data_IF_169757495490
#
_entry.id   IF_169757495490
#
_cell.length_a   1.000
_cell.length_b   1.000
_cell.length_c   1.000
_cell.angle_alpha   90.00
_cell.angle_beta   90.00
_cell.angle_gamma   90.00
#
_symmetry.space_group_name_H-M   'P 1'
#
loop_
_entity.id
_entity.type
_entity.pdbx_description
1 polymer ?
#
# COMPACT_ATOMS: atom_id res chain seq x y z
N UNK A 1 -9.55 -4.85 13.11
CA UNK A 1 -9.38 -3.54 12.01
C UNK A 1 -9.86 -4.59 10.66
N UNK A 2 -10.75 -3.66 9.88
CA UNK A 2 -11.56 -4.32 8.76
C UNK A 2 -10.43 -4.27 7.80
N UNK A 3 -10.02 -4.68 6.67
CA UNK A 3 -8.79 -5.08 5.49
C UNK A 3 -9.55 -4.46 4.36
N UNK A 4 -10.64 -4.74 4.22
CA UNK A 4 -10.90 -3.83 2.92
C UNK A 4 -10.62 -2.37 3.46
N UNK A 5 -10.79 -1.43 4.15
CA UNK A 5 -10.99 -0.21 4.59
C UNK A 5 -9.00 0.42 4.59
N UNK A 6 -8.09 -0.74 4.87
CA UNK A 6 -6.97 -0.99 5.10
C UNK A 6 -6.50 -1.11 3.38
N UNK A 7 -6.75 -2.02 2.84
CA UNK A 7 -6.93 -2.04 1.10
C UNK A 7 -7.37 -0.55 0.41
N UNK A 8 -8.20 0.20 1.01
CA UNK A 8 -8.89 1.04 0.09
C UNK A 8 -7.62 2.12 0.43
N UNK A 9 -6.76 2.40 1.62
CA UNK A 9 -5.64 3.07 1.48
C UNK A 9 -4.34 2.93 1.29
N UNK A 10 -4.13 1.71 1.11
CA UNK A 10 -3.04 0.78 0.86
C UNK A 10 -2.64 1.29 -1.13
N UNK A 11 -3.77 1.32 -1.73
CA UNK A 11 -4.77 1.48 -3.13
C UNK A 11 -4.25 2.92 -3.35
N UNK A 12 -5.18 3.72 -2.65
CA UNK A 12 -4.94 5.33 -2.80
C UNK A 12 -3.32 5.40 -2.70
N UNK A 13 -3.15 5.17 -1.82
CA UNK A 13 -1.10 5.81 -1.46
C UNK A 13 -0.25 5.01 -2.82
N UNK A 14 -0.58 4.12 -3.88
CA UNK A 14 -0.43 3.20 -4.63
C UNK A 14 -0.36 4.37 -5.75
N UNK A 15 -1.56 4.76 -5.84
CA UNK A 15 -1.82 5.86 -7.19
C UNK A 15 -1.15 7.39 -7.09
N UNK A 16 -1.87 7.79 -5.56
CA UNK A 16 -0.83 8.93 -5.42
C UNK A 16 0.45 9.15 -5.59
N UNK A 17 1.75 7.86 -5.24
CA UNK A 17 3.12 7.53 -5.15
C UNK A 17 3.95 7.00 -6.31
N UNK A 18 3.14 6.68 -7.65
CA UNK A 18 3.12 6.68 -8.90
C UNK A 18 2.67 7.16 -9.85
N UNK A 19 3.62 7.21 -11.65
CA UNK A 19 3.53 8.03 -12.41
C UNK A 19 3.21 6.98 -13.65
N UNK A 20 2.79 7.24 -14.47
CA UNK A 20 2.35 6.23 -15.69
C UNK A 20 3.67 6.60 -16.38
N UNK A 21 4.44 5.53 -17.77
CA UNK A 21 5.43 5.99 -18.68
C UNK A 21 5.63 7.28 -19.11
N UNK A 22 4.86 8.34 -18.71
CA UNK A 22 5.10 9.91 -19.54
C UNK A 22 5.60 10.55 -18.00
N UNK A 23 5.60 9.97 -17.35
CA UNK A 23 5.72 10.48 -15.42
C UNK A 23 4.81 11.60 -14.95
N UNK A 24 3.73 11.24 -15.56
CA UNK A 24 2.27 11.62 -15.54
C UNK A 24 1.71 11.34 -14.07
N UNK A 25 1.24 11.98 -12.40
CA UNK A 25 0.77 10.93 -11.59
C UNK A 25 -0.25 10.36 -11.82
N UNK A 26 -0.22 9.27 -11.50
CA UNK A 26 -1.54 8.45 -11.60
C UNK A 26 -3.01 8.80 -10.98
N UNK A 27 -2.74 9.80 -10.12
CA UNK A 27 -3.54 9.80 -9.07
C UNK A 27 -4.52 11.14 -9.74
N UNK A 28 -3.74 11.58 -10.90
CA UNK A 28 -4.68 12.41 -11.35
C UNK A 28 -5.42 12.33 -12.61
N UNK A 29 -6.26 11.09 -12.87
CA UNK A 29 -6.26 10.41 -13.83
C UNK A 29 -6.91 9.19 -13.25
N UNK A 30 -6.94 8.51 -12.21
CA UNK A 30 -7.32 7.14 -11.84
C UNK A 30 -7.85 7.26 -10.59
N UNK A 31 -8.46 6.24 -10.44
CA UNK A 31 -8.93 6.09 -8.71
C UNK A 31 -9.02 4.72 -8.62
N UNK A 32 -9.40 4.32 -7.18
CA UNK A 32 -9.01 3.18 -6.88
C UNK A 32 -9.91 2.16 -7.66
N UNK A 33 -11.13 2.80 -8.32
CA UNK A 33 -12.21 2.08 -9.07
C UNK A 33 -12.13 1.67 -10.52
N UNK A 34 -10.56 2.09 -10.79
CA UNK A 34 -10.16 1.88 -11.92
C UNK A 34 -8.91 0.80 -11.77
N UNK A 35 -8.63 0.33 -10.92
CA UNK A 35 -7.63 -1.17 -10.46
C UNK A 35 -8.21 -2.31 -10.70
N UNK A 36 -7.32 -2.79 -11.54
CA UNK A 36 -7.43 -4.27 -12.10
C UNK A 36 -8.41 -5.04 -10.92
N UNK A 37 -9.26 -5.92 -11.26
CA UNK A 37 -10.11 -6.61 -10.32
C UNK A 37 -9.06 -8.14 -9.69
N UNK A 38 -7.67 -8.26 -10.17
CA UNK A 38 -7.24 -9.20 -9.51
C UNK A 38 -6.14 -8.21 -8.85
N UNK A 39 -5.49 -7.27 -9.16
CA UNK A 39 -4.64 -6.37 -8.75
C UNK A 39 -5.24 -5.68 -7.14
N UNK A 40 -6.93 -5.49 -7.18
CA UNK A 40 -7.52 -5.78 -6.10
C UNK A 40 -7.68 -6.76 -4.96
N UNK A 41 -7.58 -7.94 -5.31
CA UNK A 41 -8.00 -9.19 -5.01
C UNK A 41 -6.15 -9.41 -3.76
N UNK A 42 -5.52 -8.86 -4.92
CA UNK A 42 -3.76 -9.13 -4.73
C UNK A 42 -3.72 -8.49 -3.08
N UNK A 43 -3.82 -7.27 -3.36
CA UNK A 43 -3.59 -6.25 -2.28
C UNK A 43 -4.45 -6.43 -1.02
N UNK A 44 -5.88 -6.98 -1.33
CA UNK A 44 -6.11 -7.53 -0.09
C UNK A 44 -5.82 -8.86 0.25
N UNK A 45 -4.99 -9.15 -0.17
CA UNK A 45 -4.80 -10.54 0.76
C UNK A 45 -3.78 -10.15 1.22
N UNK A 46 -2.77 -9.39 0.87
CA UNK A 46 -1.37 -8.68 1.46
C UNK A 46 -1.29 -7.85 2.16
N UNK A 47 -2.46 -7.32 2.26
CA UNK A 47 -3.41 -6.35 3.54
C UNK A 47 -3.72 -7.16 4.43
N UNK A 48 -4.53 -8.25 4.22
CA UNK A 48 -5.34 -8.85 5.28
C UNK A 48 -4.29 -9.78 6.26
N UNK A 49 -3.20 -10.52 5.50
CA UNK A 49 -2.09 -11.21 6.26
C UNK A 49 -1.17 -10.54 6.64
N UNK A 50 -0.84 -8.86 6.22
CA UNK A 50 -0.12 -8.12 7.24
C UNK A 50 -1.17 -7.86 8.44
N UNK A 51 -2.08 -7.58 8.69
CA UNK A 51 -3.11 -6.67 9.42
C UNK A 51 -2.91 -8.08 10.96
N UNK A 52 -3.34 -9.11 9.96
CA UNK A 52 -3.67 -10.38 10.49
C UNK A 52 -2.15 -10.90 11.56
N UNK A 53 -1.47 -10.57 11.10
CA UNK A 53 0.29 -11.09 11.81
C UNK A 53 0.69 -9.94 12.44
N UNK A 54 0.25 -8.65 12.40
CA UNK A 54 0.84 -7.54 13.45
C UNK A 54 -0.47 -7.06 14.12
N UNK A 55 -1.23 -7.76 13.92
CA UNK A 55 -2.55 -7.03 15.20
C UNK A 55 -2.38 -6.53 16.26
N UNK A 56 -1.45 -7.17 17.09
CA UNK A 56 -0.93 -6.51 17.77
C UNK A 56 -0.30 -5.44 18.21
N UNK A 57 1.25 -4.88 16.96
CA UNK A 57 1.15 -3.65 16.93
C UNK A 57 0.76 -2.49 15.90
N UNK A 58 -0.53 -3.40 15.59
CA UNK A 58 -0.91 -1.92 14.66
C UNK A 58 -2.12 -1.76 15.42
N UNK A 59 -2.84 -2.17 16.52
CA UNK A 59 -3.67 -1.29 17.55
C UNK A 59 -3.77 -0.03 17.23
N UNK A 60 -3.08 0.69 17.27
CA UNK A 60 -2.78 1.84 17.35
C UNK A 60 -3.09 3.19 16.67
N UNK A 61 -2.78 2.22 15.54
CA UNK A 61 -2.49 3.03 14.22
C UNK A 61 -3.97 3.06 13.44
N UNK A 62 -4.79 4.02 12.74
CA UNK A 62 -5.44 4.44 11.58
C UNK A 62 -5.60 3.22 10.58
N UNK A 63 -6.39 3.12 10.13
CA UNK A 63 -6.49 2.08 8.67
C UNK A 63 -6.03 2.25 7.40
N UNK A 64 -6.13 4.10 7.79
CA UNK A 64 -5.36 4.79 6.96
C UNK A 64 -4.20 4.70 6.92
N UNK A 65 -3.43 5.00 8.24
CA UNK A 65 -2.00 4.84 8.43
C UNK A 65 -1.36 3.48 8.26
N UNK A 66 -1.95 2.41 7.92
CA UNK A 66 -1.51 0.96 7.98
C UNK A 66 -1.34 1.02 6.23
N UNK A 67 -2.64 1.49 6.04
CA UNK A 67 -2.20 1.30 4.14
C UNK A 67 -1.49 2.24 3.41
N UNK A 68 -1.27 3.54 3.90
CA UNK A 68 -0.59 4.22 3.23
C UNK A 68 1.22 3.92 3.44
N UNK A 69 1.06 3.83 4.34
CA UNK A 69 2.43 3.17 5.50
C UNK A 69 2.91 1.48 4.79
N UNK A 70 1.92 0.66 4.89
CA UNK A 70 2.69 -0.34 4.16
C UNK A 70 3.19 -0.32 2.93
N UNK A 71 1.89 0.74 1.57
CA UNK A 71 2.54 0.43 0.60
C UNK A 71 3.75 1.02 0.69
N UNK A 72 4.13 2.42 0.77
CA UNK A 72 5.28 3.24 0.97
C UNK A 72 6.56 2.47 1.31
N UNK A 73 5.99 1.55 2.31
CA UNK A 73 7.45 1.28 3.01
C UNK A 73 8.09 -0.09 2.53
N UNK A 74 7.15 -1.16 1.68
CA UNK A 74 7.62 -1.95 1.07
C UNK A 74 7.68 -1.43 -0.08
N UNK A 75 7.75 -0.44 -0.73
CA UNK A 75 8.28 -0.23 -1.79
C UNK A 75 9.53 1.03 -1.39
N UNK A 76 10.03 0.81 -0.39
CA UNK A 76 11.27 1.86 -0.29
C UNK A 76 11.20 3.22 -0.12
N UNK A 77 9.95 3.86 -0.30
CA UNK A 77 9.37 5.04 -0.86
C UNK A 77 10.24 5.81 0.92
N UNK A 78 10.91 7.27 0.41
CA UNK A 78 11.01 7.84 1.70
C UNK A 78 10.40 8.04 3.04
N UNK A 79 9.37 7.38 2.83
CA UNK A 79 8.31 7.31 4.26
C UNK A 79 7.52 6.17 4.30
N UNK A 80 6.82 6.17 5.71
CA UNK A 80 6.30 5.33 5.47
C UNK A 80 6.59 5.09 7.53
N UNK A 81 6.17 3.56 8.00
CA UNK A 81 6.10 3.21 9.46
C UNK A 81 7.45 4.02 10.45
N UNK A 82 8.56 3.68 9.66
CA UNK A 82 9.97 4.35 10.40
C UNK A 82 9.36 5.86 10.72
N UNK A 83 8.84 6.60 9.83
CA UNK A 83 8.55 8.13 10.01
C UNK A 83 7.71 8.72 11.16
N UNK A 84 6.93 7.61 11.32
CA UNK A 84 5.45 8.37 11.90
C UNK A 84 6.19 8.38 13.89
N UNK A 85 7.19 8.39 14.22
CA UNK A 85 7.62 8.38 15.67
C UNK A 85 7.51 7.29 16.17
N UNK A 86 7.12 6.33 16.12
CA UNK A 86 6.71 5.21 16.51
C UNK A 86 8.37 4.49 17.15
N UNK A 87 9.15 4.39 17.07
CA UNK A 87 10.58 3.84 17.98
C UNK A 87 10.71 2.30 17.42
N UNK A 88 11.12 2.26 17.93
CA UNK A 88 11.37 0.65 17.64
C UNK A 88 9.84 -0.24 16.75
N UNK A 89 9.33 0.11 17.58
CA UNK A 89 7.60 -0.21 16.77
C UNK A 89 7.43 -0.19 15.35
N UNK A 90 7.81 1.46 14.85
CA UNK A 90 8.36 1.54 13.18
C UNK A 90 8.92 0.76 12.54
N UNK A 91 10.74 0.77 13.17
CA UNK A 91 11.38 -0.28 12.62
C UNK A 91 11.14 -1.51 12.82
N UNK A 92 10.02 -2.19 13.39
CA UNK A 92 9.84 -3.83 13.53
C UNK A 92 8.50 -3.70 12.27
N UNK A 93 7.58 -2.92 12.01
CA UNK A 93 7.16 -2.58 11.33
C UNK A 93 7.53 -2.54 9.71
N UNK A 94 8.41 -1.96 9.65
CA UNK A 94 9.06 -1.82 8.66
C UNK A 94 10.06 -2.63 7.89
N UNK A 95 10.62 -3.79 8.89
CA UNK A 95 11.39 -5.16 8.63
C UNK A 95 10.01 -5.94 7.96
N UNK A 96 8.74 -5.81 8.54
CA UNK A 96 7.92 -6.98 8.57
C UNK A 96 7.37 -6.23 7.16
N UNK A 97 7.00 -5.33 6.52
CA UNK A 97 6.59 -4.98 5.68
C UNK A 97 7.69 -4.90 4.38
N UNK A 98 8.73 -4.87 4.09
CA UNK A 98 9.66 -5.23 3.13
C UNK A 98 9.64 -7.13 2.83
N UNK A 99 9.36 -8.08 3.95
CA UNK A 99 8.64 -8.72 3.44
C UNK A 99 8.20 -9.47 2.51
N UNK A 100 6.91 -8.66 2.30
CA UNK A 100 6.13 -8.85 0.64
C UNK A 100 6.89 -8.40 -0.43
N UNK A 101 8.15 -7.43 -0.37
CA UNK A 101 9.02 -7.38 -1.73
C UNK A 101 8.20 -5.96 -2.10
N UNK A 102 8.99 -5.45 -2.75
CA UNK A 102 8.16 -4.26 -3.98
C UNK A 102 7.23 -4.63 -4.35
N UNK A 103 6.23 -3.72 -5.10
CA UNK A 103 5.31 -3.77 -6.43
C UNK A 103 5.04 -2.33 -7.22
N UNK A 104 4.82 -2.55 -8.12
CA UNK A 104 4.41 -1.53 -8.75
C UNK A 104 3.15 -1.14 -9.17
N UNK A 105 2.60 0.22 -9.44
CA UNK A 105 1.76 0.67 -9.97
C UNK A 105 1.89 1.18 -11.49
N UNK A 106 1.18 -0.01 -12.31
CA UNK A 106 1.23 0.64 -13.92
C UNK A 106 -0.05 0.69 -14.59
N UNK A 107 -0.01 0.73 -15.73
CA UNK A 107 -1.38 1.33 -16.91
C UNK A 107 -1.16 -0.09 -17.59
N UNK A 108 -2.04 -0.81 -17.50
CA UNK A 108 -1.79 -1.87 -18.48
C UNK A 108 -2.82 -1.86 -20.10
N UNK A 109 -2.41 -2.74 -20.81
CA UNK A 109 -3.49 -2.02 -22.32
C UNK A 109 -4.69 -2.23 -22.73
N UNK A 110 -5.12 -2.28 -21.23
CA UNK A 110 -7.15 -2.53 -21.30
C UNK A 110 -7.39 -0.85 -20.66
N UNK A 111 -6.59 -0.18 -20.00
CA UNK A 111 -6.69 1.43 -19.48
C UNK A 111 -6.74 0.78 -17.98
N UNK A 112 -6.51 -0.54 -17.32
CA UNK A 112 -6.73 -0.65 -16.13
C UNK A 112 -5.46 -0.43 -15.01
N UNK A 113 -5.54 -0.14 -13.86
CA UNK A 113 -4.23 0.24 -13.23
C UNK A 113 -3.83 -1.47 -12.83
N UNK A 114 -2.72 -1.65 -12.95
CA UNK A 114 -2.23 -3.53 -12.19
C UNK A 114 -0.90 -3.22 -11.35
N UNK A 115 -1.02 -4.15 -10.30
CA UNK A 115 0.15 -4.25 -9.99
C UNK A 115 1.44 -5.49 -9.77
N UNK A 116 2.60 -5.48 -9.65
CA UNK A 116 3.46 -6.54 -9.54
C UNK A 116 3.92 -7.35 -9.02
#
# INVERSE_FOLDING_TARGET
>A
MNPQTVTKHYLIAALWSSTDEHGEPLDAVYTVDDIAPEAQAKALEDCTDFIEAHARQLSGLSAEQIGHDFWLTRNHHGAGFWDRGLGDLGQALTIAAHVYGGCDAYVGDDGLIYLS
#
